data_IF_888009286542
#
_entry.id   IF_888009286542
#
_cell.length_a   1.000
_cell.length_b   1.000
_cell.length_c   1.000
_cell.angle_alpha   90.00
_cell.angle_beta   90.00
_cell.angle_gamma   90.00
#
_symmetry.space_group_name_H-M   'P 1'
#
loop_
_entity.id
_entity.type
_entity.pdbx_description
1 polymer ?
#
# COMPACT_ATOMS: atom_id res chain seq x y z
N UNK A 1 -54.29 -3.38 -34.81
CA UNK A 1 -52.61 -2.69 -35.25
C UNK A 1 -51.75 -1.57 -34.55
N UNK A 2 -52.19 -0.72 -34.33
CA UNK A 2 -52.11 0.87 -33.83
C UNK A 2 -51.07 0.03 -32.21
N UNK A 3 -51.62 -1.12 -31.30
CA UNK A 3 -51.17 -1.71 -30.20
C UNK A 3 -49.57 -2.23 -30.18
N UNK A 4 -49.37 -3.29 -31.60
CA UNK A 4 -48.43 -3.94 -32.01
C UNK A 4 -47.66 -3.22 -32.01
N UNK A 5 -47.48 -1.94 -33.09
CA UNK A 5 -46.51 -0.84 -33.33
C UNK A 5 -45.62 -0.06 -32.14
N UNK A 6 -46.71 0.23 -31.18
CA UNK A 6 -45.94 0.41 -30.17
C UNK A 6 -45.64 -0.42 -28.94
N UNK A 7 -45.81 -1.70 -29.10
CA UNK A 7 -45.54 -2.70 -28.22
C UNK A 7 -44.18 -2.99 -29.23
N UNK A 8 -43.96 -3.00 -30.13
CA UNK A 8 -42.74 -3.30 -30.89
C UNK A 8 -41.78 -2.20 -30.88
N UNK A 9 -42.47 -0.62 -30.86
CA UNK A 9 -41.09 0.27 -30.33
C UNK A 9 -41.13 0.12 -29.11
N UNK A 10 -41.13 -0.32 -28.00
CA UNK A 10 -41.00 -0.27 -26.62
C UNK A 10 -39.95 -1.56 -26.30
N UNK A 11 -40.46 -2.04 -27.33
CA UNK A 11 -38.98 -3.28 -27.29
C UNK A 11 -38.12 -2.92 -27.79
N UNK A 12 -38.07 -2.85 -28.66
CA UNK A 12 -36.42 -2.20 -29.83
C UNK A 12 -36.12 -1.15 -29.29
N UNK A 13 -36.95 -0.10 -27.78
CA UNK A 13 -35.77 0.62 -27.04
C UNK A 13 -34.81 0.07 -26.29
N UNK A 14 -35.64 -1.04 -25.40
CA UNK A 14 -35.11 -1.43 -24.63
C UNK A 14 -34.23 -2.18 -24.81
N UNK A 15 -33.73 -2.80 -25.93
CA UNK A 15 -32.89 -3.84 -26.86
C UNK A 15 -31.96 -2.54 -26.77
N UNK A 16 -32.05 -1.63 -27.74
CA UNK A 16 -31.07 -0.51 -27.92
C UNK A 16 -30.53 0.28 -26.35
N UNK A 17 -30.95 0.47 -25.34
CA UNK A 17 -30.57 0.81 -24.07
C UNK A 17 -30.00 -0.12 -23.76
N UNK A 18 -29.99 -1.58 -23.53
CA UNK A 18 -29.41 -2.72 -23.10
C UNK A 18 -28.31 -2.95 -23.78
N UNK A 19 -28.38 -2.62 -25.19
CA UNK A 19 -26.76 -2.90 -26.02
C UNK A 19 -26.20 -1.70 -26.10
N UNK A 20 -26.52 -0.73 -25.94
CA UNK A 20 -25.59 0.52 -25.44
C UNK A 20 -25.01 0.86 -23.95
N UNK A 21 -25.88 0.31 -23.25
CA UNK A 21 -25.01 -0.37 -21.70
C UNK A 21 -23.97 -1.30 -22.13
N UNK A 22 -24.14 -2.15 -22.55
CA UNK A 22 -23.04 -3.19 -22.86
C UNK A 22 -21.95 -2.51 -23.54
N UNK A 23 -21.81 -1.53 -24.45
CA UNK A 23 -20.99 -1.05 -25.62
C UNK A 23 -20.63 -0.07 -24.54
N UNK A 24 -20.95 1.02 -23.25
CA UNK A 24 -20.62 1.67 -22.81
C UNK A 24 -19.79 0.87 -21.70
N UNK A 25 -20.32 -0.05 -21.27
CA UNK A 25 -19.61 -1.62 -20.14
C UNK A 25 -18.11 -1.56 -20.84
N UNK A 26 -18.46 -2.49 -21.90
CA UNK A 26 -16.93 -2.84 -22.67
C UNK A 26 -16.09 -1.81 -22.87
N UNK A 27 -16.56 -0.99 -23.54
CA UNK A 27 -15.70 0.56 -23.87
C UNK A 27 -14.78 1.06 -22.37
N UNK A 28 -15.33 1.04 -21.07
CA UNK A 28 -14.98 1.42 -20.43
C UNK A 28 -14.22 0.52 -19.55
N UNK A 29 -14.38 -1.10 -20.06
CA UNK A 29 -13.14 -2.00 -19.19
C UNK A 29 -12.17 -1.97 -20.10
N UNK A 30 -12.25 -2.06 -21.81
CA UNK A 30 -11.21 -2.21 -22.70
C UNK A 30 -10.13 -0.34 -22.63
N UNK A 31 -11.04 0.82 -22.50
CA UNK A 31 -9.94 1.83 -22.05
C UNK A 31 -9.21 2.28 -21.29
N UNK A 32 -9.57 1.59 -20.18
CA UNK A 32 -8.90 2.09 -18.94
C UNK A 32 -9.91 1.66 -17.16
N UNK A 33 -9.53 1.12 -16.68
CA UNK A 33 -9.29 0.29 -15.23
C UNK A 33 -10.69 -0.32 -14.49
N UNK A 34 -11.18 -1.42 -15.11
CA UNK A 34 -12.06 -2.50 -14.47
C UNK A 34 -11.16 -3.38 -13.88
N UNK A 35 -10.25 -3.81 -13.32
CA UNK A 35 -9.70 -5.24 -12.86
C UNK A 35 -11.02 -5.87 -12.31
N UNK A 36 -11.43 -6.85 -13.39
CA UNK A 36 -12.30 -7.79 -12.66
C UNK A 36 -11.25 -8.89 -12.31
N UNK A 37 -11.13 -8.95 -11.02
CA UNK A 37 -10.21 -9.88 -9.99
C UNK A 37 -11.05 -11.25 -9.88
N UNK A 38 -10.67 -11.87 -11.02
CA UNK A 38 -10.67 -13.26 -11.27
C UNK A 38 -9.38 -13.99 -11.13
N UNK A 39 -9.18 -13.67 -9.19
CA UNK A 39 -8.37 -14.77 -8.33
C UNK A 39 -9.32 -15.81 -8.08
N UNK A 40 -9.01 -16.81 -8.72
CA UNK A 40 -8.72 -17.96 -8.32
C UNK A 40 -7.27 -18.97 -8.65
N UNK A 41 -6.33 -19.21 -8.53
CA UNK A 41 -5.20 -20.07 -8.04
C UNK A 41 -5.76 -21.31 -9.09
N UNK A 42 -5.00 -21.70 -10.26
CA UNK A 42 -3.66 -22.50 -10.20
C UNK A 42 -2.61 -22.31 -10.60
N UNK A 43 -1.87 -21.14 -10.11
CA UNK A 43 -0.46 -21.29 -9.96
C UNK A 43 0.16 -23.12 -8.89
N UNK A 44 0.25 -23.72 -10.20
CA UNK A 44 0.73 -25.24 -9.40
C UNK A 44 2.22 -24.82 -9.42
N UNK A 45 2.74 -24.80 -8.19
CA UNK A 45 4.15 -24.72 -7.96
C UNK A 45 4.96 -25.82 -8.94
N UNK A 46 5.22 -24.94 -9.85
CA UNK A 46 6.77 -25.84 -10.88
C UNK A 46 7.89 -25.63 -9.50
N UNK A 47 8.24 -26.62 -8.85
CA UNK A 47 9.46 -27.36 -8.54
C UNK A 47 10.24 -26.82 -9.65
N UNK A 48 10.72 -25.98 -10.11
CA UNK A 48 11.67 -25.82 -11.11
C UNK A 48 12.95 -25.66 -10.72
N UNK A 49 13.94 -26.24 -10.74
CA UNK A 49 15.30 -26.53 -10.35
C UNK A 49 15.70 -24.60 -10.55
N UNK A 50 16.19 -23.56 -9.58
CA UNK A 50 16.71 -22.47 -9.81
C UNK A 50 17.83 -22.61 -10.57
N UNK A 51 17.98 -22.20 -11.93
CA UNK A 51 18.71 -22.30 -13.18
C UNK A 51 19.25 -20.30 -12.65
N UNK A 52 20.70 -20.42 -11.92
CA UNK A 52 21.44 -19.44 -11.60
C UNK A 52 21.75 -18.69 -12.47
N UNK A 53 21.31 -17.72 -12.97
CA UNK A 53 21.62 -16.76 -13.91
C UNK A 53 22.43 -15.84 -13.48
N UNK A 54 23.57 -14.51 -13.80
CA UNK A 54 24.08 -13.95 -13.31
C UNK A 54 23.44 -12.19 -12.94
N UNK A 55 21.85 -12.49 -12.53
CA UNK A 55 21.28 -11.70 -12.10
C UNK A 55 20.56 -12.15 -10.76
N UNK A 56 20.80 -13.36 -10.62
CA UNK A 56 20.25 -14.38 -9.45
C UNK A 56 20.95 -13.25 -8.18
N UNK A 57 22.38 -12.91 -8.37
CA UNK A 57 22.80 -11.99 -7.39
C UNK A 57 22.06 -10.95 -6.67
N UNK A 58 21.27 -10.95 -7.31
CA UNK A 58 19.90 -9.58 -6.85
C UNK A 58 18.49 -10.13 -6.52
N UNK A 59 18.81 -11.08 -6.14
CA UNK A 59 17.05 -11.72 -5.55
C UNK A 59 17.24 -11.06 -3.94
N UNK A 60 17.01 -9.65 -3.75
CA UNK A 60 16.33 -9.60 -2.84
C UNK A 60 14.83 -9.57 -3.33
N UNK A 61 13.46 -10.06 -2.30
CA UNK A 61 12.52 -10.79 -2.98
C UNK A 61 12.13 -9.00 -3.15
N UNK A 62 11.17 -8.99 -4.41
CA UNK A 62 10.52 -7.88 -5.19
C UNK A 62 8.91 -8.11 -5.23
N UNK A 63 8.85 -6.89 -4.78
CA UNK A 63 6.79 -7.17 -4.56
C UNK A 63 6.36 -6.08 -5.76
N UNK A 64 5.51 -6.73 -6.77
CA UNK A 64 5.72 -5.76 -7.83
C UNK A 64 3.60 -5.12 -7.48
N UNK A 65 3.90 -3.93 -7.05
CA UNK A 65 2.73 -2.98 -6.93
C UNK A 65 2.36 -1.99 -8.08
N UNK A 66 1.43 -2.24 -8.23
CA UNK A 66 0.55 -1.36 -9.66
C UNK A 66 0.89 -0.48 -9.77
N UNK A 67 0.64 0.54 -7.84
CA UNK A 67 0.43 1.40 -8.31
C UNK A 67 2.18 2.33 -7.72
N UNK A 68 2.88 1.35 -7.10
CA UNK A 68 4.55 2.20 -6.42
C UNK A 68 5.39 1.30 -7.37
N UNK A 69 4.60 0.55 -8.06
CA UNK A 69 6.17 0.07 -9.24
C UNK A 69 6.76 -1.38 -8.53
N UNK A 70 7.91 -1.54 -8.59
CA UNK A 70 8.70 -2.62 -7.84
C UNK A 70 8.99 -2.26 -6.71
N UNK A 71 9.00 -2.84 -5.55
CA UNK A 71 9.36 -2.19 -3.74
C UNK A 71 10.13 -3.82 -3.68
N UNK A 72 10.71 -3.52 -2.60
CA UNK A 72 11.70 -4.58 -1.89
C UNK A 72 10.77 -4.92 -1.16
N UNK A 73 11.34 -6.45 -0.34
CA UNK A 73 10.88 -7.21 0.45
C UNK A 73 9.73 -8.62 -0.02
N UNK A 74 8.90 -8.94 0.97
CA UNK A 74 7.61 -9.86 0.41
C UNK A 74 6.55 -9.71 0.38
N UNK A 75 5.50 -10.36 0.25
CA UNK A 75 4.48 -10.15 0.12
C UNK A 75 3.32 -10.52 1.20
N UNK A 76 4.19 -11.23 1.76
CA UNK A 76 3.56 -11.55 3.28
C UNK A 76 3.63 -10.56 4.34
N UNK A 77 2.47 -10.44 5.22
CA UNK A 77 2.69 -9.56 6.59
C UNK A 77 3.63 -10.12 7.48
N UNK A 78 4.18 -9.08 8.26
CA UNK A 78 5.49 -9.33 9.40
C UNK A 78 4.38 -8.96 10.82
N UNK A 79 5.01 -9.61 11.57
CA UNK A 79 4.32 -8.43 13.23
C UNK A 79 4.09 -7.35 12.88
N UNK A 80 5.34 -6.19 12.82
CA UNK A 80 5.27 -5.01 12.51
C UNK A 80 3.62 -4.80 11.99
N UNK A 81 3.51 -5.47 10.49
CA UNK A 81 2.23 -4.59 9.54
C UNK A 81 1.35 -4.95 10.40
N UNK A 82 1.19 -5.99 10.79
CA UNK A 82 -0.13 -6.66 11.66
C UNK A 82 -0.42 -5.87 12.68
N UNK A 83 0.38 -5.63 13.65
CA UNK A 83 0.41 -4.78 14.55
C UNK A 83 -0.20 -2.89 14.03
N UNK A 84 0.64 -2.62 13.33
CA UNK A 84 0.27 -1.36 12.73
C UNK A 84 -0.67 -1.38 12.20
N UNK A 85 -1.42 -2.02 11.54
CA UNK A 85 -3.01 -2.35 11.39
C UNK A 85 -4.40 -2.29 12.21
N UNK A 86 -3.34 -3.31 13.28
CA UNK A 86 -4.42 -3.05 14.30
C UNK A 86 -4.87 -1.90 14.90
N UNK A 87 -3.27 -0.89 15.02
CA UNK A 87 -3.20 0.09 15.55
C UNK A 87 -4.02 1.44 15.01
N UNK A 88 -4.10 0.91 13.17
CA UNK A 88 -4.85 1.75 12.47
C UNK A 88 -6.18 1.68 12.34
N UNK A 89 -6.87 0.66 13.05
CA UNK A 89 -7.99 -0.15 12.86
C UNK A 89 -8.61 0.51 14.21
N UNK A 90 -7.78 0.42 15.55
CA UNK A 90 -8.03 0.97 16.50
C UNK A 90 -8.70 2.61 16.86
N UNK A 91 -7.62 3.21 15.91
CA UNK A 91 -7.80 5.05 15.79
C UNK A 91 -8.45 5.30 14.50
N UNK A 92 -8.96 4.88 13.90
CA UNK A 92 -10.04 5.25 13.02
C UNK A 92 -11.28 4.53 13.43
N UNK A 93 -11.64 3.60 14.29
CA UNK A 93 -13.07 3.38 15.19
C UNK A 93 -13.32 4.50 15.94
N UNK A 94 -14.56 5.20 15.25
CA UNK A 94 -14.90 6.30 16.48
C UNK A 94 -15.99 5.99 16.90
N UNK A 95 -15.39 5.75 18.54
CA UNK A 95 -16.63 5.89 19.22
C UNK A 95 -15.83 7.55 20.16
N UNK A 96 -17.21 8.10 20.26
CA UNK A 96 -16.61 9.54 21.26
C UNK A 96 -15.94 9.46 22.39
N UNK A 97 -16.01 8.12 23.22
CA UNK A 97 -15.06 7.60 23.93
C UNK A 97 -14.17 6.63 23.78
N UNK A 98 -13.33 6.11 23.04
CA UNK A 98 -12.24 4.79 22.80
C UNK A 98 -12.20 4.83 24.86
N UNK A 99 -12.58 3.32 25.23
CA UNK A 99 -12.32 3.45 26.60
C UNK A 99 -11.03 3.05 26.92
N UNK A 100 -10.12 3.21 26.13
CA UNK A 100 -8.76 3.24 25.90
C UNK A 100 -7.75 4.59 25.21
N UNK A 101 -7.22 5.69 25.86
CA UNK A 101 -6.57 6.59 24.88
C UNK A 101 -5.78 5.65 23.52
N UNK A 102 -6.36 5.92 22.08
CA UNK A 102 -5.74 5.49 20.94
C UNK A 102 -4.40 5.36 21.78
N UNK A 103 -3.36 4.87 21.68
CA UNK A 103 -1.77 4.83 22.13
C UNK A 103 -1.32 5.26 20.93
N UNK A 104 -0.28 6.62 21.97
CA UNK A 104 0.57 6.99 20.79
C UNK A 104 1.80 6.49 20.77
N UNK A 105 1.64 5.20 20.09
CA UNK A 105 2.83 4.01 19.87
C UNK A 105 3.35 4.46 18.90
N UNK A 106 3.02 5.25 17.55
CA UNK A 106 3.74 5.59 17.03
C UNK A 106 3.93 7.30 16.55
N UNK A 107 5.44 7.60 16.92
CA UNK A 107 5.63 8.68 15.82
C UNK A 107 5.37 8.49 14.24
N UNK A 108 4.91 9.53 13.70
CA UNK A 108 5.35 9.95 12.33
C UNK A 108 5.86 10.96 11.74
N UNK A 109 6.44 10.62 11.06
CA UNK A 109 7.72 11.76 10.42
C UNK A 109 7.36 11.59 8.97
N UNK A 110 7.24 13.06 8.03
CA UNK A 110 7.43 13.11 6.82
C UNK A 110 8.92 13.03 6.57
N UNK A 111 9.63 12.46 5.26
CA UNK A 111 11.19 12.10 4.65
C UNK A 111 11.22 13.60 3.84
N UNK A 112 11.84 14.01 4.24
CA UNK A 112 12.41 15.29 3.32
C UNK A 112 13.86 15.24 3.05
N UNK A 113 14.37 14.48 3.32
CA UNK A 113 15.81 14.74 3.30
C UNK A 113 16.20 12.66 3.65
N UNK A 114 17.33 12.32 2.29
CA UNK A 114 17.89 11.26 2.99
C UNK A 114 19.43 11.38 2.27
N UNK A 115 19.74 10.58 3.78
CA UNK A 115 21.39 10.57 4.04
C UNK A 115 21.48 9.22 4.12
N UNK A 116 23.04 8.87 4.58
CA UNK A 116 23.61 7.44 4.57
C UNK A 116 23.21 6.73 5.29
N UNK A 117 21.92 6.00 5.75
CA UNK A 117 21.88 5.51 7.28
C UNK A 117 20.78 6.80 8.25
N UNK A 118 20.26 7.32 7.64
CA UNK A 118 19.64 8.77 8.52
C UNK A 118 18.93 9.30 7.67
N UNK A 119 17.54 10.10 7.91
CA UNK A 119 16.81 10.57 6.98
C UNK A 119 16.63 11.89 7.70
N UNK A 120 16.44 13.04 7.10
CA UNK A 120 15.68 14.86 7.56
C UNK A 120 14.38 14.62 7.27
N UNK A 121 13.79 15.00 8.22
CA UNK A 121 12.33 14.64 8.82
C UNK A 121 11.89 15.91 9.31
N UNK A 122 10.05 15.98 9.13
CA UNK A 122 9.28 17.04 9.46
C UNK A 122 8.33 16.57 10.08
N UNK A 123 7.75 17.04 11.16
CA UNK A 123 6.75 17.28 12.22
C UNK A 123 5.68 18.21 12.00
N UNK A 124 4.63 17.51 11.55
CA UNK A 124 3.51 18.79 11.22
C UNK A 124 3.46 19.75 10.14
N UNK A 125 3.11 20.89 9.89
CA UNK A 125 3.20 21.97 9.31
C UNK A 125 4.31 22.66 9.23
N UNK A 126 4.66 23.27 10.30
CA UNK A 126 5.59 24.47 10.89
C UNK A 126 6.87 23.94 11.50
N UNK A 127 7.74 22.74 11.35
CA UNK A 127 8.66 21.85 12.06
C UNK A 127 9.60 21.85 11.07
N UNK A 128 10.90 22.12 10.29
CA UNK A 128 11.68 21.79 9.66
C UNK A 128 12.61 21.57 10.78
N UNK A 129 13.59 20.44 10.84
CA UNK A 129 14.22 19.97 10.17
C UNK A 129 15.31 18.61 11.07
N UNK A 130 14.42 17.79 11.62
CA UNK A 130 15.92 16.89 12.63
C UNK A 130 16.12 15.93 11.70
N UNK A 131 17.55 14.98 11.93
CA UNK A 131 17.43 14.08 11.27
C UNK A 131 17.71 12.32 12.46
N UNK A 132 16.72 11.75 11.64
CA UNK A 132 16.31 10.49 12.22
C UNK A 132 17.05 9.69 12.42
N UNK A 133 18.06 8.60 12.83
CA UNK A 133 18.79 7.98 12.55
C UNK A 133 18.23 6.28 12.23
N UNK A 134 17.88 5.60 11.42
CA UNK A 134 17.38 4.19 10.60
C UNK A 134 17.84 2.92 11.66
N UNK A 135 17.10 2.94 12.58
CA UNK A 135 17.65 1.59 13.20
C UNK A 135 16.62 0.12 12.95
N UNK A 136 15.97 0.53 12.19
CA UNK A 136 15.29 -0.75 11.70
C UNK A 136 15.81 -1.53 11.34
N UNK A 137 15.68 -2.97 11.58
CA UNK A 137 15.51 -4.25 11.40
C UNK A 137 15.00 -4.87 10.04
N UNK A 138 15.43 -5.12 9.16
CA UNK A 138 14.87 -5.87 7.66
C UNK A 138 13.49 -6.54 8.27
N UNK A 139 13.44 -7.54 8.96
CA UNK A 139 12.58 -8.09 10.03
C UNK A 139 10.85 -7.42 10.87
N UNK A 140 11.52 -6.37 10.95
CA UNK A 140 10.67 -5.65 11.44
C UNK A 140 9.99 -4.29 10.73
N UNK A 141 9.98 -3.97 9.26
CA UNK A 141 9.91 -3.03 8.32
C UNK A 141 8.60 -3.18 7.80
N UNK A 142 7.75 -2.63 7.33
CA UNK A 142 6.58 -2.44 6.19
C UNK A 142 6.44 -1.68 5.36
N UNK A 143 5.59 -1.88 4.65
CA UNK A 143 5.21 -0.41 3.99
C UNK A 143 3.63 -0.78 3.03
N UNK A 144 3.44 0.23 3.53
CA UNK A 144 1.66 0.64 3.01
C UNK A 144 1.53 1.32 2.19
N UNK A 145 0.38 1.33 1.25
CA UNK A 145 -0.13 2.77 0.86
C UNK A 145 -0.58 4.07 1.25
N UNK A 146 -0.84 5.25 1.18
CA UNK A 146 -1.62 6.41 1.93
C UNK A 146 -3.00 6.40 1.69
N UNK A 147 -3.60 6.17 0.68
CA UNK A 147 -4.64 6.07 0.15
C UNK A 147 -5.77 5.52 0.50
N UNK A 148 -5.22 3.83 1.00
CA UNK A 148 -6.30 3.26 1.69
C UNK A 148 -5.45 2.84 3.14
N UNK A 149 -3.96 2.56 3.66
CA UNK A 149 -3.66 1.84 3.70
C UNK A 149 -3.66 0.58 4.13
N UNK A 150 -3.46 0.17 2.51
CA UNK A 150 -3.10 -1.43 2.25
C UNK A 150 -1.63 -1.78 1.81
N UNK A 151 -1.87 -2.73 2.88
CA UNK A 151 -0.62 -3.13 2.94
C UNK A 151 0.36 -3.50 1.50
N UNK A 152 1.42 -3.77 1.60
CA UNK A 152 2.22 -4.04 0.28
C UNK A 152 3.59 -4.51 0.38
N UNK A 153 4.61 -4.77 1.82
CA UNK A 153 5.51 -5.47 1.84
C UNK A 153 5.97 -4.84 2.50
N UNK A 154 6.56 -5.96 3.19
CA UNK A 154 7.45 -6.48 4.31
C UNK A 154 9.24 -6.91 4.07
N UNK A 155 9.30 -7.00 5.51
CA UNK A 155 10.89 -8.12 5.42
C UNK A 155 11.91 -7.08 4.48
N UNK A 156 12.18 -5.84 4.79
CA UNK A 156 13.13 -5.25 3.53
C UNK A 156 14.27 -4.55 4.23
N UNK A 157 15.39 -3.93 3.86
CA UNK A 157 16.24 -3.17 4.41
C UNK A 157 15.57 -1.49 4.08
N UNK A 158 15.26 -0.67 4.93
CA UNK A 158 14.45 0.22 4.83
C UNK A 158 15.55 1.32 4.74
N UNK A 159 16.59 1.59 4.23
CA UNK A 159 17.34 2.30 4.15
C UNK A 159 17.56 2.32 2.26
N UNK A 160 17.56 1.48 1.61
CA UNK A 160 16.93 1.15 0.36
C UNK A 160 16.00 1.10 -0.14
N UNK A 161 15.01 1.26 0.40
CA UNK A 161 13.33 0.95 0.51
C UNK A 161 12.86 2.37 0.24
N UNK A 162 13.19 3.58 1.23
CA UNK A 162 12.97 5.05 1.60
C UNK A 162 13.06 5.75 0.44
N UNK A 163 12.05 6.64 0.40
CA UNK A 163 11.81 7.89 -0.54
C UNK A 163 11.45 8.92 0.00
N UNK A 164 12.33 9.77 -0.59
CA UNK A 164 11.20 11.10 -0.43
C UNK A 164 9.94 11.45 -0.52
N UNK A 165 8.95 11.99 0.65
CA UNK A 165 7.95 12.37 0.80
C UNK A 165 6.60 10.87 1.04
N UNK A 166 8.14 9.86 1.67
CA UNK A 166 7.29 8.78 2.25
C UNK A 166 7.07 9.47 4.20
N UNK A 167 5.99 8.89 4.52
CA UNK A 167 5.99 8.81 5.61
C UNK A 167 6.08 7.97 6.67
N UNK A 168 7.40 7.74 7.39
CA UNK A 168 7.81 6.86 8.03
C UNK A 168 6.68 7.12 9.66
N UNK A 169 6.19 5.76 9.88
CA UNK A 169 5.54 5.43 11.24
C UNK A 169 6.98 4.47 12.22
N UNK A 170 6.75 4.98 13.67
CA UNK A 170 8.02 4.20 14.50
C UNK A 170 7.90 4.41 15.83
N UNK A 171 8.18 3.91 16.65
CA UNK A 171 8.47 4.41 17.75
C UNK A 171 9.70 5.01 17.87
N UNK A 172 10.04 6.33 18.86
CA UNK A 172 11.05 6.61 19.16
C UNK A 172 11.97 6.17 20.46
N UNK A 173 13.76 6.11 20.25
CA UNK A 173 13.67 5.66 21.70
C UNK A 173 14.23 6.69 22.39
N UNK A 174 13.88 7.58 22.73
CA UNK A 174 14.34 9.14 23.15
C UNK A 174 12.99 10.05 23.25
N UNK A 175 12.91 10.77 24.04
CA UNK A 175 12.00 12.03 23.67
C UNK A 175 12.29 13.09 22.42
N UNK A 176 13.29 13.41 22.02
CA UNK A 176 14.02 13.75 20.78
C UNK A 176 13.87 12.85 19.53
N UNK A 177 13.65 11.89 19.48
CA UNK A 177 13.76 10.75 18.84
C UNK A 177 14.92 10.90 17.97
N UNK A 178 16.16 11.04 18.04
CA UNK A 178 17.25 10.72 17.28
C UNK A 178 17.49 9.82 16.41
N UNK A 179 16.82 8.77 16.83
CA UNK A 179 16.99 7.52 16.53
C UNK A 179 15.80 6.26 16.64
N UNK A 180 15.20 5.78 15.17
CA UNK A 180 14.05 5.19 15.67
C UNK A 180 14.30 3.82 16.45
N UNK A 181 13.09 3.19 16.64
CA UNK A 181 13.24 1.60 17.01
C UNK A 181 13.82 0.63 15.79
N UNK A 182 13.72 -0.53 15.92
CA UNK A 182 14.08 -1.84 15.40
C UNK A 182 12.74 -1.68 14.40
N UNK A 183 11.11 -1.23 14.95
CA UNK A 183 10.56 -1.64 13.71
C UNK A 183 9.67 0.40 13.13
N UNK A 184 9.68 -0.43 11.72
CA UNK A 184 9.67 0.95 11.23
C UNK A 184 8.69 0.78 9.89
N UNK A 185 7.75 1.17 9.35
CA UNK A 185 6.54 1.09 8.88
C UNK A 185 6.42 2.61 8.04
N UNK A 186 6.84 2.14 6.55
CA UNK A 186 6.48 2.74 5.57
C UNK A 186 5.15 3.48 5.21
N UNK A 187 4.76 4.60 4.94
CA UNK A 187 3.37 4.74 3.94
C UNK A 187 3.49 5.46 2.81
N UNK A 188 3.43 5.16 1.74
CA UNK A 188 3.94 5.46 0.57
C UNK A 188 3.00 6.19 -0.23
N UNK A 189 3.03 7.24 -0.76
CA UNK A 189 2.07 7.82 -1.44
C UNK A 189 2.24 7.14 -3.03
N UNK A 190 0.83 6.59 -3.51
CA UNK A 190 1.07 5.94 -5.31
C UNK A 190 1.36 6.90 -5.77
#
# INVERSE_FOLDING_TARGET
>A
MKILKKVALVTFLIFLIVGLVFLLFTYFIDNGSLSLGLSDLTSQEDNSSDQSTAFSVYTNSYVMDPDLGAVTGTSQKNQAAIEFQEWLRKRWVSNENPAEPVDTKYDFFVITGLNNGSVDVRTGEDQEMGSVSLRCLPEDTALFKSHNMEFVSANFDINREVKLGDTLYTECTSELCEATSSTCVLVRRP
#
